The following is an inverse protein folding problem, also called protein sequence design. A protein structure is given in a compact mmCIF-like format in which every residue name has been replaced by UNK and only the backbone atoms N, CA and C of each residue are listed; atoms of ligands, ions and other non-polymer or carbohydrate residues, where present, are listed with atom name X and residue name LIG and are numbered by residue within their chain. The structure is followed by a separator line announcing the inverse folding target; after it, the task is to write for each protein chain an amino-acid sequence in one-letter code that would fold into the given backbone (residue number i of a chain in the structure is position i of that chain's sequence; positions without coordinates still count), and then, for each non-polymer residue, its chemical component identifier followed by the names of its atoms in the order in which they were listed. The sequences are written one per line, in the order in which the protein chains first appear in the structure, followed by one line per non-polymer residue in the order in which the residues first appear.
data_IF_102112843184
#
_entry.id   IF_102112843184
#
_cell.length_a   1.000
_cell.length_b   1.000
_cell.length_c   1.000
_cell.angle_alpha   90.00
_cell.angle_beta   90.00
_cell.angle_gamma   90.00
#
_symmetry.space_group_name_H-M   'P 1'
#
loop_
_entity.id
_entity.type
_entity.pdbx_description
1 polymer ?
#
# COMPACT_ATOMS: atom_id res chain seq x y z
N UNK A 1 -25.30 -79.95 22.59
CA UNK A 1 -26.01 -78.59 22.08
C UNK A 1 -25.87 -77.50 22.45
N UNK A 2 -26.59 -76.84 23.44
CA UNK A 2 -27.07 -76.22 24.15
C UNK A 2 -25.88 -74.37 23.96
N UNK A 3 -24.39 -74.96 23.77
CA UNK A 3 -22.92 -74.00 24.20
C UNK A 3 -23.11 -73.73 22.69
N UNK A 4 -23.12 -74.05 21.13
CA UNK A 4 -23.38 -73.88 20.19
C UNK A 4 -24.11 -72.51 20.14
N UNK A 5 -25.69 -72.65 20.71
CA UNK A 5 -26.92 -71.63 20.26
C UNK A 5 -26.39 -70.27 21.03
N UNK A 6 -25.98 -70.51 21.96
CA UNK A 6 -25.64 -69.18 22.90
C UNK A 6 -24.17 -69.04 22.06
N UNK A 7 -23.51 -69.29 21.49
CA UNK A 7 -22.06 -68.56 20.91
C UNK A 7 -22.69 -67.68 19.56
N UNK A 8 -23.93 -68.03 18.95
CA UNK A 8 -24.55 -67.55 17.82
C UNK A 8 -25.35 -66.38 17.99
N UNK A 9 -26.00 -66.26 19.46
CA UNK A 9 -26.85 -65.51 19.25
C UNK A 9 -25.68 -64.18 20.24
N UNK A 10 -24.69 -64.91 20.90
CA UNK A 10 -23.91 -63.73 21.13
C UNK A 10 -23.32 -62.49 20.16
N UNK A 11 -22.67 -63.70 19.28
CA UNK A 11 -22.16 -63.08 17.83
C UNK A 11 -23.26 -62.25 16.87
N UNK A 12 -24.58 -62.80 17.07
CA UNK A 12 -25.51 -61.69 16.63
C UNK A 12 -25.64 -60.60 17.23
N UNK A 13 -25.61 -60.45 18.49
CA UNK A 13 -25.76 -59.60 19.70
C UNK A 13 -24.87 -58.08 19.29
N UNK A 14 -23.31 -58.96 19.06
CA UNK A 14 -22.26 -58.00 18.98
C UNK A 14 -21.87 -57.91 17.42
N UNK A 15 -22.42 -58.27 16.37
CA UNK A 15 -22.89 -58.19 15.25
C UNK A 15 -23.84 -56.67 15.17
N UNK A 16 -24.51 -57.06 16.11
CA UNK A 16 -25.82 -55.86 15.81
C UNK A 16 -25.36 -54.42 16.73
N UNK A 17 -24.41 -54.59 17.36
CA UNK A 17 -24.01 -53.76 18.44
C UNK A 17 -22.79 -52.68 17.79
N UNK A 18 -22.22 -53.70 16.90
CA UNK A 18 -20.60 -53.01 15.57
C UNK A 18 -21.72 -52.43 14.69
N UNK A 19 -22.99 -52.48 14.14
CA UNK A 19 -23.85 -52.01 13.55
C UNK A 19 -24.35 -50.47 14.01
N UNK A 20 -24.65 -50.12 15.57
CA UNK A 20 -25.57 -49.26 15.80
C UNK A 20 -23.98 -48.06 16.18
N UNK A 21 -22.65 -48.08 16.37
CA UNK A 21 -21.72 -46.76 16.29
C UNK A 21 -21.97 -46.02 15.61
N UNK A 22 -22.17 -45.18 15.92
CA UNK A 22 -22.31 -44.07 14.93
C UNK A 22 -21.13 -43.42 14.57
N UNK A 23 -20.62 -43.72 12.80
CA UNK A 23 -19.50 -43.31 12.48
C UNK A 23 -19.53 -42.03 12.22
N UNK A 24 -18.79 -40.67 13.40
CA UNK A 24 -18.74 -39.31 13.41
C UNK A 24 -17.78 -39.86 12.53
N UNK A 25 -18.29 -39.27 11.11
CA UNK A 25 -17.67 -38.57 9.49
C UNK A 25 -17.40 -37.48 10.40
N UNK A 26 -16.46 -36.78 10.39
CA UNK A 26 -16.22 -35.25 10.47
C UNK A 26 -16.11 -35.09 8.85
N UNK A 27 -17.72 -34.19 8.36
CA UNK A 27 -17.73 -33.51 7.25
C UNK A 27 -15.94 -32.50 7.07
N UNK A 28 -15.87 -32.68 6.30
CA UNK A 28 -14.93 -31.97 6.39
C UNK A 28 -15.73 -30.72 4.72
N UNK A 29 -15.47 -29.47 5.81
CA UNK A 29 -16.30 -28.56 4.76
C UNK A 29 -15.56 -28.24 3.56
N UNK A 30 -15.47 -28.64 2.72
CA UNK A 30 -15.79 -28.67 1.13
C UNK A 30 -15.74 -27.17 0.82
N UNK A 31 -15.43 -26.35 1.50
CA UNK A 31 -15.31 -24.89 0.92
C UNK A 31 -14.78 -23.83 2.46
N UNK A 32 -13.60 -24.35 2.73
CA UNK A 32 -12.80 -23.59 3.41
C UNK A 32 -12.08 -22.29 2.28
N UNK A 33 -12.76 -20.87 2.04
CA UNK A 33 -12.23 -19.99 1.64
C UNK A 33 -11.18 -19.38 2.31
N UNK A 34 -9.91 -19.72 1.73
CA UNK A 34 -8.43 -19.47 1.74
C UNK A 34 -8.19 -17.90 1.50
N UNK A 35 -7.87 -17.45 2.61
CA UNK A 35 -6.99 -15.55 2.02
C UNK A 35 -5.82 -15.89 1.71
N UNK A 36 -4.89 -16.68 1.35
CA UNK A 36 -3.35 -17.49 1.02
C UNK A 36 -3.73 -18.56 0.11
N UNK A 37 -3.46 -18.52 -0.63
CA UNK A 37 -3.15 -19.71 -1.61
C UNK A 37 -1.73 -20.04 -2.41
N UNK A 38 -0.62 -20.35 -1.45
CA UNK A 38 0.63 -20.51 -1.74
C UNK A 38 0.83 -21.69 -2.48
N UNK A 39 0.55 -21.80 -4.42
CA UNK A 39 0.97 -22.74 -5.51
C UNK A 39 2.23 -22.77 -5.24
N UNK A 40 3.17 -21.61 -5.68
CA UNK A 40 4.37 -21.98 -6.03
C UNK A 40 5.26 -21.95 -4.90
N UNK A 41 5.24 -21.76 -3.49
CA UNK A 41 5.31 -22.26 -2.46
C UNK A 41 6.96 -21.47 -2.02
N UNK A 42 6.39 -20.29 -2.40
CA UNK A 42 7.28 -18.66 -2.02
C UNK A 42 7.36 -18.47 -0.82
N UNK A 43 6.50 -18.93 0.78
CA UNK A 43 6.51 -18.59 1.86
C UNK A 43 7.01 -20.18 2.59
N UNK A 44 7.47 -20.31 3.77
CA UNK A 44 7.18 -21.04 4.97
C UNK A 44 5.66 -21.09 5.37
N UNK A 45 5.45 -22.42 6.08
CA UNK A 45 4.22 -22.92 6.35
C UNK A 45 4.22 -21.44 7.89
N UNK A 46 5.04 -21.00 8.27
CA UNK A 46 4.81 -20.24 9.33
C UNK A 46 4.46 -19.08 8.74
N UNK A 47 5.33 -18.62 7.73
CA UNK A 47 4.78 -17.28 7.00
C UNK A 47 3.42 -16.98 6.50
N UNK A 48 2.96 -18.27 5.79
CA UNK A 48 1.49 -18.71 5.01
C UNK A 48 0.58 -18.54 6.18
N UNK A 49 0.51 -19.30 7.10
CA UNK A 49 0.31 -19.05 8.65
C UNK A 49 -0.18 -17.77 9.20
N UNK A 50 0.92 -16.75 9.18
CA UNK A 50 0.71 -15.65 9.56
C UNK A 50 -0.11 -14.78 8.37
N UNK A 51 0.39 -14.64 7.32
CA UNK A 51 -0.03 -13.71 6.72
C UNK A 51 -1.98 -14.04 6.59
N UNK A 52 -2.16 -15.57 6.38
CA UNK A 52 -3.53 -15.88 6.17
C UNK A 52 -4.58 -15.51 7.95
N UNK A 53 -3.36 -15.33 8.87
CA UNK A 53 -4.28 -14.71 9.96
C UNK A 53 -4.57 -13.57 10.04
N UNK A 54 -3.52 -12.62 9.13
CA UNK A 54 -3.75 -10.71 9.14
C UNK A 54 -4.45 -10.78 8.23
N UNK A 55 -4.58 -11.66 6.92
CA UNK A 55 -5.34 -11.45 5.79
C UNK A 55 -7.19 -11.81 6.16
N UNK A 56 -7.42 -12.51 6.89
CA UNK A 56 -8.72 -13.23 7.81
C UNK A 56 -9.30 -11.88 8.63
N UNK A 57 -8.50 -11.21 9.59
CA UNK A 57 -8.75 -10.34 10.34
C UNK A 57 -9.02 -9.23 9.25
N UNK A 58 -8.27 -8.29 8.74
CA UNK A 58 -8.25 -7.58 7.83
C UNK A 58 -9.95 -7.48 7.31
N UNK A 59 -9.91 -8.64 6.50
CA UNK A 59 -11.41 -9.43 5.98
C UNK A 59 -12.89 -9.26 6.34
N UNK A 60 -12.49 -9.54 7.74
CA UNK A 60 -13.77 -9.76 9.06
C UNK A 60 -13.47 -8.36 9.26
N UNK A 61 -12.65 -7.87 9.64
CA UNK A 61 -13.03 -6.56 10.20
C UNK A 61 -14.00 -5.10 9.14
N UNK A 62 -13.40 -5.60 8.07
CA UNK A 62 -13.64 -4.54 6.54
C UNK A 62 -14.93 -5.38 6.54
N UNK A 63 -15.26 -6.36 6.11
CA UNK A 63 -16.24 -7.03 5.50
C UNK A 63 -16.08 -6.96 4.09
N UNK A 64 -14.67 -7.46 3.80
CA UNK A 64 -14.20 -7.14 2.10
C UNK A 64 -13.15 -7.90 1.94
N UNK A 65 -13.55 -8.68 1.05
CA UNK A 65 -11.87 -10.13 1.10
C UNK A 65 -10.82 -9.61 0.64
N UNK A 66 -9.82 -9.58 1.27
CA UNK A 66 -8.17 -9.56 1.08
C UNK A 66 -7.76 -10.71 1.13
N UNK A 67 -6.85 -11.18 -0.72
CA UNK A 67 -6.83 -12.37 -0.72
C UNK A 67 -5.27 -12.11 -1.43
N UNK A 68 -4.35 -13.60 -1.25
CA UNK A 68 -2.96 -13.57 -2.09
C UNK A 68 -3.19 -14.96 -2.52
N UNK A 69 -2.59 -14.96 -3.59
CA UNK A 69 -2.58 -16.24 -4.88
C UNK A 69 -1.50 -16.22 -5.39
N UNK A 70 -0.76 -17.33 -4.87
CA UNK A 70 0.82 -17.39 -5.94
C UNK A 70 0.64 -18.78 -6.34
N UNK A 71 1.08 -18.79 -8.08
CA UNK A 71 0.85 -19.83 -9.35
C UNK A 71 1.89 -19.45 -9.42
N UNK A 72 2.45 -21.19 -10.08
CA UNK A 72 3.65 -21.70 -10.72
C UNK A 72 3.10 -20.86 -12.63
N UNK A 73 2.50 -21.29 -13.02
CA UNK A 73 2.03 -21.02 -14.45
C UNK A 73 0.89 -20.16 -14.43
N UNK A 74 0.15 -19.54 -15.50
CA UNK A 74 -0.85 -18.72 -15.77
C UNK A 74 -1.85 -19.55 -16.90
N UNK A 75 -1.11 -20.89 -17.53
CA UNK A 75 -1.79 -21.57 -18.11
C UNK A 75 -2.29 -21.13 -19.41
N UNK A 76 -1.52 -20.54 -20.03
CA UNK A 76 -1.85 -19.45 -21.22
C UNK A 76 -2.41 -18.68 -21.34
N UNK A 77 -3.19 -18.12 -20.02
CA UNK A 77 -3.75 -16.82 -19.91
C UNK A 77 -3.08 -16.05 -19.33
N UNK A 78 -4.04 -14.25 -19.70
CA UNK A 78 -3.12 -13.46 -18.96
C UNK A 78 -3.25 -13.20 -17.76
N UNK A 79 -2.30 -12.44 -16.99
CA UNK A 79 -2.80 -12.70 -15.11
C UNK A 79 -3.78 -11.83 -14.82
N UNK A 80 -4.13 -10.93 -15.77
CA UNK A 80 -5.56 -10.16 -15.33
C UNK A 80 -6.64 -11.37 -15.41
N UNK A 81 -6.53 -12.18 -16.71
CA UNK A 81 -7.84 -12.92 -16.68
C UNK A 81 -7.76 -13.94 -15.68
N UNK A 82 -6.80 -14.84 -15.38
CA UNK A 82 -6.47 -15.79 -14.13
C UNK A 82 -7.19 -15.37 -13.39
N UNK A 83 -6.80 -14.16 -12.34
CA UNK A 83 -6.72 -13.42 -11.32
C UNK A 83 -8.04 -13.25 -11.06
N UNK A 84 -8.60 -12.37 -12.30
CA UNK A 84 -10.45 -12.60 -12.40
C UNK A 84 -11.46 -14.03 -12.43
N UNK A 85 -11.36 -14.75 -13.10
CA UNK A 85 -11.45 -15.98 -13.17
C UNK A 85 -11.19 -16.57 -11.58
N UNK A 86 -10.35 -17.16 -11.29
CA UNK A 86 -10.06 -17.21 -9.62
C UNK A 86 -10.93 -16.35 -8.62
N UNK A 87 -11.02 -15.02 -9.09
CA UNK A 87 -11.87 -14.74 -7.69
C UNK A 87 -13.41 -14.95 -7.84
N UNK A 88 -13.75 -15.14 -9.00
CA UNK A 88 -15.17 -15.19 -9.44
C UNK A 88 -15.34 -16.21 -8.95
N UNK A 89 -14.47 -17.53 -9.30
CA UNK A 89 -14.71 -19.04 -9.34
C UNK A 89 -14.88 -18.87 -7.87
N UNK A 90 -14.37 -18.52 -6.80
CA UNK A 90 -14.18 -18.85 -5.30
C UNK A 90 -14.78 -18.18 -4.70
N UNK A 91 -15.32 -17.14 -5.64
CA UNK A 91 -16.82 -16.27 -4.60
C UNK A 91 -16.64 -15.45 -3.69
N UNK A 92 -14.98 -14.87 -3.93
CA UNK A 92 -14.90 -13.34 -3.36
C UNK A 92 -15.72 -12.19 -3.51
N UNK A 93 -15.65 -11.16 -2.69
CA UNK A 93 -16.67 -10.10 -2.79
C UNK A 93 -18.12 -10.69 -2.90
N UNK A 94 -18.56 -11.81 -2.94
CA UNK A 94 -19.87 -12.81 -2.33
C UNK A 94 -20.55 -12.90 -0.96
N UNK A 95 -21.54 -13.49 -0.73
CA UNK A 95 -21.84 -14.35 0.72
C UNK A 95 -21.60 -13.04 1.51
N UNK A 96 -22.52 -11.95 1.49
CA UNK A 96 -22.67 -10.85 2.68
C UNK A 96 -20.74 -9.88 2.66
N UNK A 97 -20.10 -10.30 1.99
CA UNK A 97 -18.96 -9.20 1.81
C UNK A 97 -19.74 -8.03 0.96
N UNK A 98 -19.28 -7.03 0.95
CA UNK A 98 -19.57 -5.60 -0.55
C UNK A 98 -18.43 -6.02 -1.56
N UNK A 99 -17.48 -6.72 -1.36
CA UNK A 99 -16.18 -6.56 -2.08
C UNK A 99 -15.12 -7.54 -1.93
N UNK A 100 -13.98 -7.15 -2.56
CA UNK A 100 -13.21 -7.75 -2.19
C UNK A 100 -11.70 -7.32 -3.58
N UNK A 101 -10.14 -7.75 -2.84
CA UNK A 101 -9.18 -7.44 -3.88
C UNK A 101 -8.20 -8.53 -3.57
N UNK A 102 -7.81 -9.28 -4.68
CA UNK A 102 -6.89 -10.29 -5.38
C UNK A 102 -5.44 -9.77 -5.18
N UNK A 103 -4.34 -10.25 -5.02
CA UNK A 103 -3.25 -10.39 -5.50
C UNK A 103 -2.94 -11.59 -5.52
N UNK A 104 -2.52 -11.67 -7.30
CA UNK A 104 -2.19 -12.83 -7.87
C UNK A 104 -0.92 -12.52 -8.38
N UNK A 105 0.68 -13.62 -8.27
CA UNK A 105 1.44 -13.80 -8.47
C UNK A 105 1.87 -15.12 -8.83
N UNK A 106 1.77 -14.31 -10.33
CA UNK A 106 2.24 -15.77 -11.05
C UNK A 106 4.06 -16.42 -11.84
N UNK A 107 4.80 -17.10 -11.19
CA UNK A 107 6.41 -17.03 -11.11
C UNK A 107 7.32 -17.50 -12.79
N UNK A 108 6.73 -18.40 -13.57
CA UNK A 108 6.98 -18.84 -14.75
C UNK A 108 7.09 -17.37 -15.70
N UNK A 109 5.64 -16.71 -15.32
CA UNK A 109 5.88 -15.49 -16.29
C UNK A 109 6.44 -13.91 -15.78
N UNK A 110 6.65 -14.54 -14.26
CA UNK A 110 7.19 -13.00 -13.83
C UNK A 110 5.84 -12.09 -13.38
N UNK A 111 4.77 -12.25 -13.42
CA UNK A 111 3.71 -11.19 -13.26
C UNK A 111 3.36 -11.12 -12.37
N UNK A 112 2.33 -10.06 -12.31
CA UNK A 112 1.89 -10.08 -11.05
C UNK A 112 0.02 -9.15 -11.80
N UNK A 113 -1.30 -9.55 -10.88
CA UNK A 113 -2.05 -8.25 -11.08
C UNK A 113 -3.09 -8.71 -9.88
N UNK A 114 -3.34 -7.28 -9.87
CA UNK A 114 -4.18 -7.37 -8.51
C UNK A 114 -6.08 -7.22 -9.07
N UNK A 115 -6.79 -7.85 -8.92
CA UNK A 115 -8.30 -7.99 -9.48
C UNK A 115 -9.45 -7.18 -8.16
N UNK A 116 -10.14 -6.46 -8.12
CA UNK A 116 -10.96 -5.95 -7.25
C UNK A 116 -12.02 -5.87 -7.54
N UNK A 117 -13.01 -5.86 -6.23
CA UNK A 117 -14.84 -6.69 -7.10
C UNK A 117 -15.71 -5.90 -6.46
N UNK A 118 -16.47 -5.21 -6.58
CA UNK A 118 -17.51 -4.70 -5.50
C UNK A 118 -17.28 -3.56 -5.56
N UNK A 119 -17.48 -2.96 -3.77
CA UNK A 119 -17.27 -1.79 -3.27
C UNK A 119 -15.78 -1.48 -3.28
N UNK A 120 -14.65 -2.29 -3.52
CA UNK A 120 -13.71 -2.38 -3.71
C UNK A 120 -12.83 -1.26 -4.86
N UNK A 121 -13.55 -1.72 -6.04
CA UNK A 121 -13.59 -0.78 -6.84
C UNK A 121 -12.98 0.45 -6.97
N UNK A 122 -13.89 0.90 -5.95
CA UNK A 122 -14.22 2.39 -5.79
C UNK A 122 -13.11 2.86 -4.65
N UNK A 123 -13.05 1.96 -3.41
CA UNK A 123 -11.55 1.96 -2.33
C UNK A 123 -10.57 1.92 -3.20
N UNK A 124 -10.41 1.09 -3.90
CA UNK A 124 -8.97 1.13 -4.70
C UNK A 124 -8.88 1.43 -6.10
N UNK A 125 -8.44 3.00 -6.13
CA UNK A 125 -8.30 3.47 -7.14
C UNK A 125 -7.54 3.37 -7.72
N UNK A 126 -7.77 3.48 -8.99
CA UNK A 126 -6.71 3.54 -10.23
C UNK A 126 -4.89 4.27 -9.84
N UNK A 127 -5.19 5.63 -9.41
CA UNK A 127 -4.20 5.84 -8.79
C UNK A 127 -3.73 5.67 -7.55
N UNK A 128 -3.98 4.83 -6.55
CA UNK A 128 -4.22 4.22 -5.18
C UNK A 128 -3.21 2.17 -5.25
N UNK A 129 -4.40 1.98 -6.59
CA UNK A 129 -3.47 0.70 -7.01
C UNK A 129 -2.24 0.80 -7.60
N UNK A 130 -1.94 1.79 -8.43
CA UNK A 130 -0.56 2.65 -8.91
C UNK A 130 0.69 2.45 -7.59
N UNK A 131 0.14 3.45 -6.89
CA UNK A 131 0.74 3.22 -5.59
C UNK A 131 1.12 1.98 -4.79
N UNK A 132 -0.13 1.22 -4.31
CA UNK A 132 0.53 0.07 -3.74
C UNK A 132 1.55 -0.70 -4.66
N UNK A 133 1.22 -0.65 -5.86
CA UNK A 133 2.29 -1.60 -6.84
C UNK A 133 4.05 -0.99 -7.07
N UNK A 134 4.11 0.16 -6.52
CA UNK A 134 5.13 0.98 -6.05
C UNK A 134 6.00 0.51 -4.66
N UNK A 135 5.32 -0.11 -3.75
CA UNK A 135 5.41 -0.76 -2.13
C UNK A 135 6.14 -1.95 -2.63
N UNK A 136 4.94 -3.07 -3.23
CA UNK A 136 5.46 -4.52 -2.99
C UNK A 136 6.43 -5.15 -3.55
N UNK A 137 5.92 -3.93 -5.15
CA UNK A 137 7.05 -4.63 -6.62
C UNK A 137 8.60 -4.52 -5.78
N UNK A 138 9.60 -3.85 -5.41
CA UNK A 138 11.00 -3.40 -4.61
C UNK A 138 10.68 -5.24 -4.35
N UNK A 139 10.01 -5.24 -3.40
CA UNK A 139 10.33 -6.96 -2.34
C UNK A 139 9.91 -7.79 -3.54
N UNK A 140 9.31 -7.97 -4.30
CA UNK A 140 9.03 -9.53 -5.23
C UNK A 140 10.00 -9.42 -6.71
N UNK A 141 10.53 -8.31 -6.60
CA UNK A 141 11.96 -8.45 -7.46
C UNK A 141 13.06 -9.48 -7.05
N UNK A 142 13.31 -8.42 -5.49
CA UNK A 142 14.20 -8.43 -4.60
C UNK A 142 14.18 -10.46 -4.04
N UNK A 143 12.84 -10.88 -4.69
CA UNK A 143 12.21 -12.03 -3.78
C UNK A 143 11.95 -12.38 -2.71
N UNK A 144 11.75 -11.39 -1.75
CA UNK A 144 11.15 -11.38 -0.34
C UNK A 144 9.67 -11.51 -0.77
N UNK A 145 9.11 -12.92 -1.30
CA UNK A 145 7.81 -12.49 -0.99
C UNK A 145 6.83 -12.44 -0.58
N UNK A 146 7.28 -12.66 1.34
CA UNK A 146 6.59 -12.65 2.23
C UNK A 146 6.39 -11.14 3.30
N UNK A 147 7.39 -10.78 2.60
CA UNK A 147 7.37 -9.13 2.50
C UNK A 147 6.35 -8.57 2.01
N UNK A 148 6.46 -8.43 0.37
CA UNK A 148 5.42 -8.06 -0.38
C UNK A 148 4.13 -8.09 -0.17
N UNK A 149 3.54 -9.68 0.33
CA UNK A 149 2.38 -10.01 1.11
C UNK A 149 1.95 -8.92 1.90
N UNK A 150 3.26 -9.10 2.83
CA UNK A 150 2.40 -8.15 3.90
C UNK A 150 2.44 -6.60 3.77
N UNK A 151 3.33 -5.96 2.70
CA UNK A 151 3.10 -4.45 2.64
C UNK A 151 1.98 -4.66 1.95
N UNK A 152 1.26 -5.37 1.14
CA UNK A 152 -0.17 -5.53 0.31
C UNK A 152 -1.10 -5.60 1.24
N UNK A 153 -1.29 -6.54 2.46
CA UNK A 153 -2.21 -6.41 3.43
C UNK A 153 -2.19 -5.35 4.68
N UNK A 154 -1.11 -4.82 4.89
CA UNK A 154 -1.07 -3.58 5.13
C UNK A 154 -1.63 -2.18 4.47
N UNK A 155 -1.05 -2.23 3.37
CA UNK A 155 -1.76 -1.09 2.06
C UNK A 155 -3.23 -1.64 2.25
N UNK A 156 -3.64 -2.13 2.57
CA UNK A 156 -5.26 -2.88 1.92
C UNK A 156 -6.09 -2.58 3.59
N UNK A 157 -5.49 -2.45 4.89
CA UNK A 157 -5.92 -1.97 5.58
C UNK A 157 -5.55 -0.49 6.12
N UNK A 158 -5.18 0.44 5.79
CA UNK A 158 -4.95 1.37 5.54
C UNK A 158 -5.71 2.34 4.55
N UNK A 159 -5.67 1.40 3.24
CA UNK A 159 -7.20 2.29 1.95
C UNK A 159 -8.60 1.62 2.52
N UNK A 160 -8.50 0.84 3.29
CA UNK A 160 -9.80 0.58 3.27
C UNK A 160 -10.17 1.55 5.00
N UNK A 161 -9.60 1.73 5.53
CA UNK A 161 -9.45 3.04 6.98
C UNK A 161 -9.90 4.28 6.18
N UNK A 162 -8.83 4.58 5.08
CA UNK A 162 -8.87 6.01 4.56
C UNK A 162 -10.18 6.12 3.58
N UNK A 163 -11.02 4.95 3.18
CA UNK A 163 -12.40 5.09 2.32
C UNK A 163 -13.67 5.22 3.63
N UNK A 164 -13.13 4.53 4.41
CA UNK A 164 -14.54 4.67 5.69
C UNK A 164 -14.41 6.21 6.17
N UNK A 165 -14.00 6.78 5.83
CA UNK A 165 -13.58 8.34 6.47
C UNK A 165 -13.83 9.35 5.34
N UNK A 166 -14.50 8.55 4.23
CA UNK A 166 -14.71 9.18 2.83
C UNK A 166 -13.74 10.34 2.13
N UNK A 167 -12.54 9.44 1.97
CA UNK A 167 -11.50 10.24 1.27
C UNK A 167 -10.17 9.42 0.78
N UNK A 168 -10.96 7.96 -0.12
CA UNK A 168 -10.12 7.16 -0.55
C UNK A 168 -8.95 7.73 -1.30
N UNK A 169 -8.11 6.91 -0.99
CA UNK A 169 -6.87 7.41 -1.90
C UNK A 169 -6.90 7.43 -3.66
N UNK A 170 -6.78 8.45 -4.16
CA UNK A 170 -7.31 8.87 -5.86
C UNK A 170 -6.09 9.52 -5.70
N UNK A 171 -5.68 10.42 -6.93
CA UNK A 171 -4.95 11.11 -7.64
C UNK A 171 -4.31 12.40 -6.63
N UNK A 172 -5.41 13.00 -5.76
CA UNK A 172 -5.26 13.87 -5.34
C UNK A 172 -4.90 13.64 -3.30
N UNK A 173 -5.23 12.24 -3.20
CA UNK A 173 -5.27 11.97 -1.42
C UNK A 173 -4.50 10.94 -1.64
N UNK A 174 -2.79 10.83 -2.28
CA UNK A 174 -1.95 9.68 -2.31
C UNK A 174 -1.30 10.07 -0.82
N UNK A 175 -1.12 8.51 -0.25
CA UNK A 175 0.12 9.29 1.02
C UNK A 175 1.23 9.46 0.58
N UNK A 176 1.80 10.37 0.88
CA UNK A 176 2.86 10.97 0.61
C UNK A 176 4.09 10.21 1.81
N UNK A 177 5.24 10.10 1.03
CA UNK A 177 6.17 9.01 1.90
C UNK A 177 7.12 10.37 2.14
N UNK A 178 7.99 9.95 3.39
CA UNK A 178 8.80 10.49 3.95
C UNK A 178 9.65 10.32 3.10
N UNK A 179 10.19 11.82 2.50
CA UNK A 179 11.29 11.99 1.21
C UNK A 179 12.47 11.47 1.67
N UNK A 180 13.68 10.72 0.55
CA UNK A 180 15.01 9.54 1.35
C UNK A 180 15.63 10.47 2.17
N UNK A 181 16.32 10.08 2.73
CA UNK A 181 17.43 11.04 3.74
C UNK A 181 18.58 11.12 3.28
N UNK A 182 18.83 11.16 2.10
CA UNK A 182 19.62 11.29 1.06
C UNK A 182 19.43 13.66 0.67
N UNK A 183 17.71 13.63 0.35
CA UNK A 183 17.40 14.58 0.05
C UNK A 183 18.13 15.72 1.68
N UNK A 184 17.72 15.18 2.31
CA UNK A 184 18.17 16.19 3.54
C UNK A 184 19.49 16.42 3.82
N UNK A 185 20.12 15.17 3.35
CA UNK A 185 21.68 15.21 3.73
C UNK A 185 21.92 16.76 2.35
N UNK A 186 21.39 16.70 1.32
CA UNK A 186 21.66 17.35 0.01
C UNK A 186 21.10 18.63 0.37
N UNK A 187 19.87 19.18 1.29
CA UNK A 187 19.59 20.15 1.93
C UNK A 187 20.93 21.11 2.71
N UNK A 188 21.11 20.18 3.92
CA UNK A 188 22.12 20.52 4.77
C UNK A 188 23.35 20.87 4.04
N UNK A 189 24.18 19.86 3.14
CA UNK A 189 24.94 20.55 2.19
C UNK A 189 24.76 21.62 1.28
N UNK A 190 24.04 21.59 0.82
CA UNK A 190 23.12 23.35 0.04
C UNK A 190 23.45 24.93 1.14
N UNK A 191 22.75 24.16 2.34
CA UNK A 191 22.08 25.04 3.29
C UNK A 191 24.16 25.59 3.84
N UNK A 192 25.01 24.92 4.08
CA UNK A 192 25.99 25.01 4.44
C UNK A 192 27.13 25.66 3.43
N UNK A 193 26.79 25.74 2.31
CA UNK A 193 27.77 25.89 0.88
C UNK A 193 27.02 27.30 0.46
N UNK A 194 25.83 27.96 1.14
CA UNK A 194 25.44 29.07 0.85
C UNK A 194 25.68 30.04 1.89
N UNK A 195 25.76 29.43 3.10
CA UNK A 195 26.27 29.73 4.45
C UNK A 195 27.74 30.46 3.76
N UNK A 196 28.58 29.59 3.45
CA UNK A 196 30.26 29.80 3.35
C UNK A 196 30.32 30.68 2.30
N UNK A 197 29.33 30.87 1.17
CA UNK A 197 29.52 31.96 0.19
C UNK A 197 29.29 32.99 0.95
N UNK A 198 27.85 33.03 1.33
CA UNK A 198 27.85 34.24 1.94
C UNK A 198 29.00 35.27 3.07
N UNK A 199 29.21 34.15 4.40
CA UNK A 199 30.63 34.50 4.88
C UNK A 199 31.44 34.81 4.20
N UNK A 200 32.28 34.02 3.20
CA UNK A 200 33.15 34.44 2.52
C UNK A 200 33.29 35.73 1.94
N UNK A 201 31.73 36.41 1.53
CA UNK A 201 31.64 37.97 0.82
C UNK A 201 31.77 38.83 1.98
N UNK A 202 30.81 38.68 3.25
CA UNK A 202 31.26 39.65 4.15
C UNK A 202 32.75 39.50 4.82
N UNK A 203 33.66 38.65 4.42
CA UNK A 203 35.06 38.64 4.89
C UNK A 203 35.86 39.55 3.67
N UNK A 204 35.40 39.50 2.80
CA UNK A 204 36.03 40.05 1.86
C UNK A 204 35.51 41.51 2.01
N UNK A 205 34.62 42.01 2.67
CA UNK A 205 34.05 43.50 3.30
C UNK A 205 35.13 44.20 4.41
N UNK A 206 35.83 43.13 4.64
CA UNK A 206 36.27 43.30 6.40
C UNK A 206 37.79 44.16 5.81
N UNK A 207 37.84 45.46 5.78
CA UNK A 207 39.33 46.11 5.61
C UNK A 207 39.55 46.40 7.04
N UNK A 208 41.11 45.52 7.03
CA UNK A 208 41.72 45.55 7.78
C UNK A 208 42.10 46.39 8.70
N UNK A 209 41.84 47.40 9.51
CA UNK A 209 41.93 48.42 10.00
C UNK A 209 43.51 48.18 10.58
N UNK A 210 44.42 48.77 10.42
CA UNK A 210 45.49 48.92 11.09
C UNK A 210 45.13 50.51 11.25
N UNK A 211 46.33 50.11 12.84
CA UNK A 211 46.40 51.69 13.90
C UNK A 211 47.01 52.78 13.00
N UNK A 212 46.18 53.56 12.56
CA UNK A 212 47.00 54.77 12.28
C UNK A 212 47.06 55.50 13.58
N UNK A 213 48.78 56.25 13.57
CA UNK A 213 49.27 56.96 14.30
C UNK A 213 48.86 58.70 14.59
N UNK A 214 48.10 58.50 13.52
CA UNK A 214 48.25 59.93 13.02
C UNK A 214 46.58 60.62 13.48
N UNK A 215 46.33 61.17 13.91
CA UNK A 215 44.59 61.80 14.36
C UNK A 215 44.67 63.15 13.16
N UNK A 216 45.08 63.55 12.27
CA UNK A 216 45.10 64.46 11.28
C UNK A 216 44.30 64.71 10.08
N UNK A 217 43.96 63.12 9.86
CA UNK A 217 42.69 63.08 8.60
C UNK A 217 41.59 62.66 9.18
N UNK A 218 41.11 62.59 10.53
CA UNK A 218 39.44 62.85 11.02
C UNK A 218 38.90 64.18 11.49
N UNK A 219 39.83 65.15 10.57
CA UNK A 219 39.05 66.64 11.05
C UNK A 219 39.02 67.17 9.82
N UNK A 220 38.24 66.80 9.25
CA UNK A 220 38.25 67.76 7.32
C UNK A 220 36.98 69.23 7.93
N UNK A 221 37.38 70.42 7.98
CA UNK A 221 36.78 71.20 8.04
C UNK A 221 35.25 71.49 7.09
N UNK A 222 34.12 71.01 7.75
CA UNK A 222 32.85 71.42 6.56
C UNK A 222 32.35 70.07 6.32
N UNK A 223 32.99 68.97 6.97
CA UNK A 223 32.63 67.43 6.29
C UNK A 223 31.45 67.03 7.37
N UNK A 224 30.99 67.27 7.86
CA UNK A 224 29.51 66.92 8.86
C UNK A 224 28.10 67.50 8.19
N UNK A 225 28.14 66.82 7.27
CA UNK A 225 26.85 66.89 6.29
C UNK A 225 25.82 65.72 7.02
N UNK A 226 24.87 66.29 7.86
CA UNK A 226 24.02 65.57 8.14
C UNK A 226 23.06 64.88 7.36
N UNK A 227 22.96 64.25 5.90
CA UNK A 227 21.90 63.92 5.20
C UNK A 227 21.05 62.82 5.88
N UNK A 228 20.17 62.90 6.81
CA UNK A 228 19.68 61.57 7.29
C UNK A 228 18.00 62.25 7.21
N UNK A 229 17.91 61.93 5.77
CA UNK A 229 16.87 61.11 5.51
C UNK A 229 16.13 59.79 5.29
N UNK A 230 15.47 59.52 5.78
CA UNK A 230 14.62 58.28 6.24
C UNK A 230 13.39 58.56 6.01
N UNK A 231 12.68 57.97 4.41
CA UNK A 231 11.02 57.99 4.51
C UNK A 231 10.90 57.16 4.88
N UNK A 232 9.57 57.12 5.97
CA UNK A 232 9.04 55.86 6.19
C UNK A 232 7.21 55.82 5.28
N UNK A 233 8.20 54.38 4.76
CA UNK A 233 6.51 54.61 4.26
C UNK A 233 5.39 54.25 5.06
N UNK A 234 4.68 54.82 5.06
CA UNK A 234 3.46 55.18 6.15
C UNK A 234 2.60 54.08 5.39
N UNK A 235 1.85 53.57 4.63
CA UNK A 235 1.13 52.46 3.83
C UNK A 235 1.97 52.40 2.69
N UNK A 236 1.51 51.05 2.49
CA UNK A 236 1.79 50.30 1.19
C UNK A 236 0.53 49.11 1.10
N UNK A 237 -0.58 49.60 0.61
CA UNK A 237 -1.66 48.78 0.05
C UNK A 237 -1.25 47.66 -0.92
N UNK A 238 -1.05 46.13 -0.09
CA UNK A 238 -0.99 44.97 -0.77
C UNK A 238 -2.55 44.38 -1.18
N UNK A 239 -3.19 44.77 -2.69
CA UNK A 239 -4.35 43.62 -2.77
C UNK A 239 -4.15 42.30 -3.14
N UNK A 240 -3.92 41.50 -2.38
CA UNK A 240 -3.60 40.05 -2.80
C UNK A 240 -4.89 39.52 -3.34
N UNK A 241 -5.23 39.24 -4.93
CA UNK A 241 -6.08 38.62 -5.49
C UNK A 241 -6.17 37.07 -5.28
N UNK A 242 -7.25 36.42 -4.54
CA UNK A 242 -6.81 35.28 -4.58
C UNK A 242 -7.00 34.59 -5.62
N UNK A 243 -5.53 34.17 -6.70
CA UNK A 243 -5.92 33.16 -7.79
C UNK A 243 -7.21 32.16 -7.49
N UNK A 244 -7.98 32.16 -8.46
CA UNK A 244 -8.95 30.80 -7.76
C UNK A 244 -7.99 29.75 -8.44
N UNK A 245 -8.10 28.60 -7.68
CA UNK A 245 -7.59 27.38 -7.34
C UNK A 245 -8.32 26.70 -8.21
N UNK A 246 -8.01 26.61 -9.67
CA UNK A 246 -8.54 25.63 -10.72
C UNK A 246 -8.56 24.54 -9.82
N UNK A 247 -9.57 23.92 -9.25
CA UNK A 247 -9.95 22.27 -9.25
C UNK A 247 -10.25 21.76 -10.76
N UNK A 248 -9.10 21.35 -11.04
CA UNK A 248 -8.95 20.75 -11.90
C UNK A 248 -9.42 19.33 -11.52
N UNK A 249 -10.89 18.86 -10.76
CA UNK A 249 -10.81 17.73 -10.22
C UNK A 249 -10.82 16.62 -11.84
N UNK A 250 -9.48 16.44 -11.58
CA UNK A 250 -9.44 14.79 -12.23
C UNK A 250 -10.38 13.96 -11.30
N UNK A 251 -11.58 13.32 -12.36
CA UNK A 251 -12.19 12.56 -12.26
C UNK A 251 -11.12 11.29 -12.10
N UNK A 252 -10.63 11.25 -10.65
CA UNK A 252 -9.68 10.07 -10.43
C UNK A 252 -10.64 8.67 -10.12
N UNK A 253 -11.75 8.77 -11.16
CA UNK A 253 -12.18 7.21 -10.70
C UNK A 253 -11.76 5.74 -11.32
N UNK A 254 -12.17 5.16 -11.02
CA UNK A 254 -11.01 3.07 -11.05
C UNK A 254 -11.37 3.17 -12.54
N UNK A 255 -10.56 2.76 -13.35
CA UNK A 255 -11.39 1.60 -14.95
C UNK A 255 -11.82 0.35 -14.13
N UNK A 256 -12.44 0.35 -15.07
CA UNK A 256 -13.69 -1.06 -15.37
C UNK A 256 -13.09 -2.19 -16.53
N UNK A 257 -13.05 -3.49 -15.91
CA UNK A 257 -13.29 -4.30 -17.35
C UNK A 257 -14.95 -5.44 -16.78
N UNK A 258 -14.80 -6.11 -17.34
CA UNK A 258 -15.43 -7.65 -17.47
C UNK A 258 -15.07 -8.86 -17.73
N UNK A 259 -15.18 -9.56 -16.70
CA UNK A 259 -14.43 -10.51 -16.63
C UNK A 259 -15.02 -12.19 -18.21
N UNK A 260 -14.54 -13.16 -17.91
CA UNK A 260 -15.62 -14.33 -18.78
C UNK A 260 -16.57 -14.94 -18.42
N UNK A 261 -16.87 -14.58 -17.04
CA UNK A 261 -18.29 -14.90 -16.05
C UNK A 261 -19.19 -13.85 -16.07
N UNK A 262 -18.92 -12.23 -16.47
CA UNK A 262 -19.72 -11.13 -17.01
C UNK A 262 -19.47 -10.41 -15.32
N UNK A 263 -18.86 -10.53 -14.61
CA UNK A 263 -18.51 -9.77 -13.59
C UNK A 263 -17.71 -8.71 -14.18
N UNK A 264 -17.98 -7.69 -13.46
CA UNK A 264 -17.36 -6.40 -13.05
C UNK A 264 -16.23 -6.04 -12.61
N UNK A 265 -15.20 -6.03 -12.75
CA UNK A 265 -13.46 -5.94 -12.19
C UNK A 265 -13.02 -4.61 -12.13
N UNK A 266 -12.23 -4.25 -11.30
CA UNK A 266 -10.86 -3.35 -11.59
C UNK A 266 -9.85 -3.70 -11.55
N UNK A 267 -8.91 -3.28 -11.59
CA UNK A 267 -7.55 -3.54 -11.45
C UNK A 267 -6.38 -3.14 -11.84
N UNK A 268 -4.84 -3.39 -11.77
CA UNK A 268 -3.72 -3.69 -12.30
C UNK A 268 -2.91 -4.60 -12.10
N UNK A 269 -2.04 -4.99 -12.66
CA UNK A 269 -0.95 -5.62 -13.37
C UNK A 269 0.32 -5.48 -14.21
N UNK A 270 1.16 -6.53 -13.75
CA UNK A 270 2.89 -5.60 -14.41
C UNK A 270 3.49 -7.32 -14.40
N UNK A 271 4.70 -6.73 -15.09
CA UNK A 271 5.99 -7.45 -14.48
C UNK A 271 6.77 -7.23 -13.46
N UNK A 272 7.32 -8.29 -12.68
CA UNK A 272 8.75 -7.98 -12.01
C UNK A 272 10.11 -8.62 -12.03
#
# INVERSE_FOLDING_TARGET
MMKIRTKRILLSFLSLLLLLMPIAVKAESTDDMYYVKDEANLMSEEEQKELETKLSTISDYWGEDVVVLTVNSLEGKTAEAYADDYYDMNGYGVSGRNGGILLLVAMDDRKWHMSTGGECISIFTDAGLNYMQEQFKPSLSEGDYAEAFNTFADLCDDFMAQAEIGEPYDTGNLPKEPLSILWYIGAVAAAFLLAFIWGSIEKGKLTTVREKQTASDYAVAGSLNVYNSHDQMVRTYVTQRALPKENSSSSSGSSTHTSSSGSSHGGCGGSF
#
